data_IF_623602280654
#
_entry.id   IF_623602280654
#
_cell.length_a   1.000
_cell.length_b   1.000
_cell.length_c   1.000
_cell.angle_alpha   90.00
_cell.angle_beta   90.00
_cell.angle_gamma   90.00
#
_symmetry.space_group_name_H-M   'P 1'
#
loop_
_entity.id
_entity.type
_entity.pdbx_description
1 polymer ?
#
# COMPACT_ATOMS: atom_id res chain seq x y z
N UNK A 1 -1.34 15.31 5.73
CA UNK A 1 -0.80 16.41 5.57
C UNK A 1 -0.03 16.90 7.03
N UNK A 2 1.34 17.31 7.11
CA UNK A 2 2.15 17.51 8.33
C UNK A 2 1.45 18.29 9.73
N UNK A 3 0.11 18.91 9.11
CA UNK A 3 -0.46 19.57 10.30
C UNK A 3 -2.02 19.06 10.65
N UNK A 4 -1.95 17.73 9.77
CA UNK A 4 -3.21 16.49 10.20
C UNK A 4 -3.14 16.05 11.53
N UNK A 5 -3.80 16.45 12.21
CA UNK A 5 -4.49 16.35 14.12
C UNK A 5 -4.28 14.48 13.84
N UNK A 6 -4.48 13.82 12.86
CA UNK A 6 -5.17 12.53 13.19
C UNK A 6 -3.91 11.38 12.16
N UNK A 7 -3.33 11.95 11.00
CA UNK A 7 -2.78 11.26 10.17
C UNK A 7 -1.62 11.21 10.00
N UNK A 8 -0.56 12.19 10.78
CA UNK A 8 0.61 13.09 10.83
C UNK A 8 1.20 12.63 9.47
N UNK A 9 0.42 12.54 8.33
CA UNK A 9 1.44 12.61 6.96
C UNK A 9 2.65 13.46 6.94
N UNK A 10 3.53 12.84 6.75
CA UNK A 10 4.36 14.14 6.75
C UNK A 10 4.87 14.76 5.28
N UNK A 11 3.85 15.03 4.44
CA UNK A 11 3.40 15.76 2.86
C UNK A 11 3.02 17.38 3.25
N UNK A 12 3.85 18.56 2.68
CA UNK A 12 3.26 19.74 2.11
C UNK A 12 2.44 19.34 1.55
N UNK A 13 1.77 20.63 0.93
CA UNK A 13 0.10 20.82 -0.36
C UNK A 13 1.27 20.12 -1.60
N UNK A 14 1.95 21.04 -1.47
CA UNK A 14 3.29 21.33 -2.95
C UNK A 14 3.67 19.45 -2.82
N UNK A 15 3.66 18.62 -1.66
CA UNK A 15 3.89 17.64 -1.84
C UNK A 15 3.08 16.48 -2.67
N UNK A 16 1.46 17.07 -1.81
CA UNK A 16 0.36 16.36 -2.96
C UNK A 16 0.46 16.65 -4.08
N UNK A 17 0.62 17.87 -4.49
CA UNK A 17 0.81 18.31 -6.07
C UNK A 17 1.91 17.62 -6.75
N UNK A 18 2.78 17.33 -6.01
CA UNK A 18 3.98 16.64 -6.87
C UNK A 18 3.54 15.23 -6.74
N UNK A 19 3.23 14.85 -5.90
CA UNK A 19 2.95 13.10 -6.31
C UNK A 19 1.81 12.97 -6.95
N UNK A 20 0.78 13.68 -7.30
CA UNK A 20 -0.37 14.07 -8.48
C UNK A 20 0.24 13.88 -9.38
N UNK A 21 1.05 14.88 -9.83
CA UNK A 21 1.73 14.69 -10.96
C UNK A 21 2.38 13.39 -11.79
N UNK A 22 3.33 12.66 -10.69
CA UNK A 22 3.72 11.78 -10.56
C UNK A 22 2.97 10.54 -11.09
N UNK A 23 2.13 10.27 -10.64
CA UNK A 23 0.94 9.27 -10.54
C UNK A 23 0.19 9.33 -11.61
N UNK A 24 0.09 10.40 -12.49
CA UNK A 24 -0.78 11.29 -13.33
C UNK A 24 -2.43 10.27 -13.24
N UNK A 25 -2.95 10.20 -11.90
CA UNK A 25 -3.96 9.09 -12.15
C UNK A 25 -5.45 10.13 -13.16
N UNK A 26 -6.38 9.21 -13.58
CA UNK A 26 -7.17 9.90 -14.42
C UNK A 26 -8.32 10.23 -13.59
N UNK A 27 -8.79 9.68 -12.05
CA UNK A 27 -9.46 10.06 -11.33
C UNK A 27 -8.58 10.00 -9.78
N UNK A 28 -9.33 11.33 -8.99
CA UNK A 28 -8.53 11.57 -7.66
C UNK A 28 -9.87 11.92 -6.66
N UNK A 29 -9.76 10.67 -5.60
CA UNK A 29 -10.81 10.75 -4.45
C UNK A 29 -10.20 11.43 -3.32
N UNK A 30 -11.32 12.83 -2.95
CA UNK A 30 -10.99 12.71 -1.50
C UNK A 30 -11.14 12.02 -0.10
N UNK A 31 -10.62 12.04 0.40
CA UNK A 31 -10.38 11.01 1.85
C UNK A 31 -10.30 11.57 2.67
N UNK A 32 -10.78 11.98 4.10
CA UNK A 32 -9.91 12.76 4.78
C UNK A 32 -9.72 13.75 4.98
N UNK A 33 -8.63 14.37 5.52
CA UNK A 33 -8.37 16.12 5.30
C UNK A 33 -8.60 16.98 6.13
N UNK A 34 -8.02 16.49 7.64
CA UNK A 34 -8.82 16.79 9.05
C UNK A 34 -8.38 18.21 9.19
N UNK A 35 -7.29 18.85 8.67
CA UNK A 35 -6.75 20.10 8.22
C UNK A 35 -7.68 20.85 7.61
N UNK A 36 -8.72 21.24 8.01
CA UNK A 36 -9.53 21.82 7.35
C UNK A 36 -9.42 23.49 6.90
N UNK A 37 -9.08 24.29 7.76
CA UNK A 37 -8.30 25.55 7.90
C UNK A 37 -6.69 26.12 7.52
N UNK A 38 -5.99 24.95 7.54
CA UNK A 38 -5.19 25.35 7.52
C UNK A 38 -4.32 24.60 5.51
N UNK A 39 -4.46 23.26 5.86
CA UNK A 39 -3.73 22.67 4.80
C UNK A 39 -5.14 22.32 3.51
N UNK A 40 -6.01 22.34 4.03
CA UNK A 40 -7.16 21.29 2.64
C UNK A 40 -7.16 22.23 1.70
N UNK A 41 -7.37 23.35 1.69
CA UNK A 41 -7.40 24.39 0.31
C UNK A 41 -6.46 24.14 -0.13
N UNK A 42 -5.14 24.43 0.38
CA UNK A 42 -4.29 24.46 -0.54
C UNK A 42 -3.90 22.61 -1.10
N UNK A 43 -3.80 21.90 -0.15
CA UNK A 43 -3.75 20.06 -0.59
C UNK A 43 -4.80 20.19 -2.30
N UNK A 44 -6.01 20.61 -2.15
CA UNK A 44 -7.22 20.20 -3.13
C UNK A 44 -6.89 21.23 -4.15
N UNK A 45 -6.08 22.64 -4.13
CA UNK A 45 -6.03 22.92 -5.36
C UNK A 45 -4.44 22.71 -5.94
N UNK A 46 -3.53 22.15 -5.15
CA UNK A 46 -2.49 21.52 -5.48
C UNK A 46 -2.83 20.13 -6.58
N UNK A 47 -3.53 19.78 -5.60
CA UNK A 47 -4.00 18.28 -6.99
C UNK A 47 -4.68 18.45 -8.09
N UNK A 48 -5.88 19.72 -7.98
CA UNK A 48 -6.70 20.17 -9.05
C UNK A 48 -5.64 21.19 -10.20
N UNK A 49 -4.78 21.38 -9.61
CA UNK A 49 -3.56 22.26 -10.80
C UNK A 49 -2.76 20.47 -11.79
N UNK A 50 -2.28 19.87 -10.54
CA UNK A 50 -1.66 19.07 -10.90
C UNK A 50 -2.15 18.35 -12.21
N UNK A 51 -4.03 18.03 -11.37
CA UNK A 51 -4.92 16.96 -12.63
C UNK A 51 -4.97 17.27 -13.77
N UNK A 52 -4.79 19.11 -13.47
CA UNK A 52 -4.71 19.93 -14.99
C UNK A 52 -3.65 20.19 -15.83
N UNK A 53 -2.84 19.64 -15.64
CA UNK A 53 -1.14 20.16 -16.15
C UNK A 53 -0.90 21.09 -16.01
N UNK A 54 -1.29 22.03 -14.92
CA UNK A 54 -0.79 23.67 -14.90
C UNK A 54 0.62 23.74 -13.71
N UNK A 55 0.85 24.88 -13.54
CA UNK A 55 1.61 24.94 -12.94
C UNK A 55 1.22 25.13 -11.68
N UNK A 56 1.73 24.18 -10.84
CA UNK A 56 2.08 24.43 -9.30
C UNK A 56 2.31 24.68 -7.93
N UNK A 57 3.86 25.17 -8.52
CA UNK A 57 5.35 25.47 -7.56
C UNK A 57 4.56 26.61 -6.51
N UNK A 58 3.86 27.66 -7.09
CA UNK A 58 3.44 28.45 -5.81
C UNK A 58 2.50 27.84 -5.04
N UNK A 59 2.09 26.65 -5.34
CA UNK A 59 0.84 26.22 -3.98
C UNK A 59 1.76 25.54 -2.80
N UNK A 60 1.29 26.47 -1.97
CA UNK A 60 2.14 26.30 -0.03
C UNK A 60 0.60 26.59 0.92
N UNK A 61 0.74 25.84 1.69
CA UNK A 61 0.01 26.71 2.94
C UNK A 61 0.54 27.66 3.49
N UNK A 62 -0.51 28.30 4.38
CA UNK A 62 -0.09 29.57 4.77
C UNK A 62 0.95 29.87 5.87
N UNK A 63 1.46 28.35 6.56
CA UNK A 63 2.16 28.04 7.78
C UNK A 63 3.46 26.98 6.84
N UNK A 64 3.73 27.48 6.11
CA UNK A 64 4.91 26.90 5.29
C UNK A 64 5.99 27.24 5.54
N UNK A 65 6.99 26.24 6.37
CA UNK A 65 8.05 26.68 6.41
C UNK A 65 9.26 25.54 6.00
N UNK A 66 9.62 25.74 4.83
CA UNK A 66 10.71 25.04 4.42
C UNK A 66 12.25 24.56 5.09
N UNK A 67 12.32 25.73 6.17
CA UNK A 67 13.45 25.07 6.68
C UNK A 67 13.53 24.13 7.93
N UNK A 68 11.99 24.48 8.68
CA UNK A 68 11.64 23.34 9.85
C UNK A 68 10.62 21.87 9.14
N UNK A 69 10.50 21.83 7.77
CA UNK A 69 10.18 20.75 6.59
C UNK A 69 11.34 20.10 6.35
N UNK A 70 12.22 20.70 6.67
CA UNK A 70 13.80 19.73 6.56
C UNK A 70 14.00 18.32 6.79
N UNK A 71 13.96 17.38 5.85
CA UNK A 71 13.94 15.86 5.82
C UNK A 71 15.77 15.78 6.59
N UNK A 72 15.44 15.12 7.87
CA UNK A 72 17.03 14.69 7.95
C UNK A 72 17.66 13.44 6.81
N UNK A 73 18.89 13.90 6.58
CA UNK A 73 19.61 12.99 5.56
C UNK A 73 19.66 11.32 5.96
N UNK A 74 19.66 11.07 7.21
CA UNK A 74 19.46 9.54 7.27
C UNK A 74 17.87 8.97 7.17
N UNK A 75 17.02 9.93 7.18
CA UNK A 75 15.51 9.23 6.52
C UNK A 75 16.06 9.68 4.98
N UNK A 76 16.45 10.20 5.00
CA UNK A 76 16.69 10.76 2.99
C UNK A 76 16.93 9.27 2.57
N UNK A 77 18.10 8.73 3.06
CA UNK A 77 18.81 7.62 2.85
C UNK A 77 18.36 6.61 2.64
N UNK A 78 17.57 6.42 4.29
CA UNK A 78 16.56 5.62 4.06
C UNK A 78 15.42 5.08 3.37
N UNK A 79 14.54 6.62 2.92
CA UNK A 79 13.92 6.36 1.38
C UNK A 79 14.59 5.88 0.32
N UNK A 80 16.01 6.32 0.35
CA UNK A 80 16.03 5.71 -1.01
C UNK A 80 16.47 4.56 -1.37
N UNK A 81 17.16 4.14 -0.33
CA UNK A 81 17.30 2.49 -0.36
C UNK A 81 16.16 1.59 -0.10
N UNK A 82 15.02 1.81 0.30
CA UNK A 82 13.54 1.37 0.47
C UNK A 82 12.64 1.36 -0.92
N UNK A 83 13.00 2.58 -1.72
CA UNK A 83 13.04 3.00 -3.23
C UNK A 83 13.53 1.99 -3.94
N UNK A 84 14.96 1.73 -3.90
CA UNK A 84 15.46 1.03 -4.55
C UNK A 84 15.19 -0.65 -4.31
N UNK A 85 14.59 -1.15 -3.50
CA UNK A 85 14.41 -2.56 -2.64
C UNK A 85 13.08 -2.45 -3.57
N UNK A 86 12.20 -1.73 -3.56
CA UNK A 86 10.61 -2.25 -3.78
C UNK A 86 11.03 -2.21 -5.60
N UNK A 87 11.92 -1.11 -6.19
CA UNK A 87 12.02 -1.56 -7.58
C UNK A 87 12.91 -2.61 -8.15
N UNK A 88 13.63 -2.80 -7.26
CA UNK A 88 13.77 -3.74 -7.38
C UNK A 88 13.41 -5.38 -7.17
N UNK A 89 12.36 -5.08 -6.17
CA UNK A 89 11.39 -6.65 -6.22
C UNK A 89 10.40 -6.56 -7.31
N UNK A 90 10.13 -4.81 -8.16
CA UNK A 90 8.93 -4.95 -8.69
C UNK A 90 9.40 -5.58 -10.33
N UNK A 91 10.65 -4.99 -10.54
CA UNK A 91 11.31 -5.99 -11.57
C UNK A 91 11.82 -7.22 -11.53
N UNK A 92 12.50 -7.42 -10.41
CA UNK A 92 12.60 -9.08 -10.00
C UNK A 92 11.64 -9.59 -8.96
N UNK A 93 10.24 -10.00 -9.36
CA UNK A 93 9.95 -10.77 -8.43
C UNK A 93 10.16 -12.26 -7.83
N UNK A 94 10.02 -12.36 -6.32
CA UNK A 94 10.19 -13.43 -6.03
C UNK A 94 9.56 -14.41 -6.88
N UNK A 95 10.33 -15.56 -7.22
CA UNK A 95 9.09 -16.86 -7.81
C UNK A 95 8.88 -17.16 -6.48
N UNK A 96 9.08 -17.36 -5.17
CA UNK A 96 8.35 -17.65 -4.08
C UNK A 96 8.21 -16.59 -3.10
N UNK A 97 7.04 -16.76 -2.32
CA UNK A 97 6.87 -16.07 -0.88
C UNK A 97 8.43 -15.95 -0.13
N UNK A 98 9.08 -15.34 0.63
CA UNK A 98 10.06 -15.55 1.33
C UNK A 98 10.11 -16.42 2.18
N UNK A 99 8.64 -16.79 3.03
CA UNK A 99 8.84 -17.30 4.31
C UNK A 99 7.57 -18.40 3.93
N UNK A 100 8.21 -19.19 3.96
CA UNK A 100 6.87 -21.26 3.96
C UNK A 100 7.90 -21.95 2.81
N UNK A 101 6.89 -23.33 3.23
CA UNK A 101 8.16 -24.04 2.79
C UNK A 101 7.47 -25.19 1.42
N UNK A 102 7.53 -25.70 0.41
CA UNK A 102 6.72 -26.88 -0.06
C UNK A 102 5.98 -27.83 0.26
N UNK A 103 5.25 -28.20 -0.09
CA UNK A 103 4.12 -29.57 0.05
C UNK A 103 4.01 -29.61 -0.80
N UNK A 104 4.14 -30.71 -1.85
CA UNK A 104 3.81 -31.34 -2.95
C UNK A 104 3.83 -29.83 -4.02
N UNK A 105 2.37 -29.71 -4.48
CA UNK A 105 1.96 -28.74 -5.36
C UNK A 105 2.02 -27.42 -4.59
N UNK A 106 1.99 -27.35 -3.32
CA UNK A 106 1.83 -26.15 -2.58
C UNK A 106 2.94 -25.50 -2.16
N UNK A 107 2.78 -24.39 -1.86
CA UNK A 107 3.41 -23.67 -1.15
C UNK A 107 2.81 -23.15 -0.11
N UNK A 108 3.43 -23.29 1.24
CA UNK A 108 2.66 -23.23 2.53
C UNK A 108 3.41 -22.22 3.31
N UNK A 109 2.68 -21.06 4.30
CA UNK A 109 3.18 -20.79 5.13
C UNK A 109 2.03 -20.04 6.28
N UNK A 110 2.68 -20.14 7.62
CA UNK A 110 1.83 -19.50 8.52
C UNK A 110 2.00 -18.16 8.47
N UNK A 111 1.32 -17.17 9.33
CA UNK A 111 1.26 -15.69 9.87
C UNK A 111 0.25 -15.36 10.71
N UNK A 112 0.78 -14.93 11.58
CA UNK A 112 0.04 -14.09 12.80
C UNK A 112 0.21 -12.66 12.94
N UNK A 113 -1.04 -12.14 12.74
CA UNK A 113 -1.27 -10.75 12.09
C UNK A 113 -2.22 -10.39 13.78
N UNK A 114 -1.70 -9.51 13.83
CA UNK A 114 -2.66 -8.32 15.15
C UNK A 114 -2.71 -6.84 14.53
N UNK A 115 -3.78 -6.75 14.64
CA UNK A 115 -4.69 -5.66 13.93
C UNK A 115 -4.77 -5.10 15.43
N UNK A 116 -4.21 -3.74 15.40
CA UNK A 116 -3.97 -3.20 16.85
C UNK A 116 -5.21 -2.58 16.98
N UNK A 117 -5.83 -1.70 15.84
CA UNK A 117 -7.27 -0.89 15.91
C UNK A 117 -8.32 -1.52 16.55
N UNK A 118 -8.49 -3.12 16.54
CA UNK A 118 -9.44 -4.13 17.07
C UNK A 118 -9.12 -4.86 18.23
N UNK A 119 -7.72 -4.44 18.51
CA UNK A 119 -7.39 -5.29 19.14
C UNK A 119 -7.26 -6.50 19.02
N UNK A 120 -7.32 -7.65 17.76
CA UNK A 120 -7.65 -9.00 17.35
C UNK A 120 -6.17 -8.95 16.57
N UNK A 121 -5.99 -10.98 17.36
CA UNK A 121 -5.08 -11.54 16.58
C UNK A 121 -5.79 -12.24 15.69
N UNK A 122 -5.07 -13.07 14.51
CA UNK A 122 -5.58 -13.79 13.50
C UNK A 122 -4.23 -14.47 13.26
N UNK A 123 -4.48 -15.64 13.12
CA UNK A 123 -3.80 -16.03 12.58
C UNK A 123 -4.17 -17.85 11.31
N UNK A 124 -3.32 -17.19 10.27
CA UNK A 124 -3.72 -17.48 9.04
C UNK A 124 -2.92 -18.70 7.91
N UNK A 125 -3.27 -19.71 7.94
CA UNK A 125 -2.63 -20.61 7.00
C UNK A 125 -2.89 -20.77 5.80
N UNK A 126 -2.03 -20.18 4.37
CA UNK A 126 -1.67 -19.74 3.27
C UNK A 126 -1.07 -20.97 2.74
N UNK A 127 -1.76 -21.57 1.48
CA UNK A 127 -1.66 -22.28 0.73
C UNK A 127 -1.88 -21.86 -0.77
N UNK A 128 -0.88 -21.54 -1.13
CA UNK A 128 -0.62 -21.30 -2.83
C UNK A 128 0.01 -22.22 -3.75
N UNK A 129 -0.99 -22.67 -4.37
CA UNK A 129 -0.52 -23.93 -5.46
C UNK A 129 0.36 -23.33 -6.68
N UNK A 130 1.22 -24.11 -6.70
CA UNK A 130 2.28 -24.41 -7.55
C UNK A 130 1.53 -24.31 -9.15
N UNK A 131 0.96 -24.08 -9.70
CA UNK A 131 0.43 -24.53 -11.11
C UNK A 131 1.68 -24.06 -12.13
N UNK A 132 1.43 -25.17 -13.02
CA UNK A 132 2.77 -24.66 -14.45
C UNK A 132 2.18 -23.94 -15.39
N UNK A 133 0.82 -24.17 -15.36
CA UNK A 133 -0.17 -23.29 -16.62
C UNK A 133 -0.53 -22.59 -15.97
N UNK A 134 -0.79 -21.69 -14.92
CA UNK A 134 -1.83 -20.60 -14.35
C UNK A 134 -0.97 -20.04 -13.13
N UNK A 135 -0.83 -18.66 -12.58
CA UNK A 135 -0.65 -18.12 -11.38
C UNK A 135 -1.37 -19.41 -10.21
N UNK A 136 -1.78 -20.04 -10.64
CA UNK A 136 -2.28 -21.13 -9.15
C UNK A 136 -3.99 -20.52 -8.66
N UNK A 137 -3.79 -21.36 -7.08
CA UNK A 137 -5.24 -21.29 -6.40
C UNK A 137 -4.62 -20.05 -5.19
N UNK A 138 -5.14 -19.75 -4.19
CA UNK A 138 -4.55 -19.34 -3.25
C UNK A 138 -5.70 -19.51 -2.28
N UNK A 139 -5.50 -20.34 -1.35
CA UNK A 139 -6.41 -20.89 -0.21
C UNK A 139 -5.64 -20.26 1.38
N UNK A 140 -6.76 -19.35 2.02
CA UNK A 140 -6.58 -18.80 3.00
C UNK A 140 -7.07 -19.80 4.42
N UNK A 141 -6.75 -20.62 5.58
CA UNK A 141 -7.82 -20.95 5.96
C UNK A 141 -6.74 -19.39 7.44
N UNK A 142 -7.86 -18.74 8.24
CA UNK A 142 -8.06 -18.19 9.01
C UNK A 142 -8.63 -18.22 10.60
N UNK A 143 -8.36 -18.39 11.39
CA UNK A 143 -8.82 -17.99 12.91
C UNK A 143 -8.65 -16.76 13.70
N UNK A 144 -9.19 -16.36 14.55
CA UNK A 144 -8.57 -15.59 15.16
C UNK A 144 -9.32 -15.52 17.00
N UNK A 145 -9.38 -14.97 18.20
CA UNK A 145 -9.64 -14.79 18.83
C UNK A 145 -11.19 -14.29 19.34
N UNK A 146 -11.64 -14.29 17.96
CA UNK A 146 -13.20 -13.67 17.70
C UNK A 146 -14.09 -14.81 16.76
N UNK A 147 -13.47 -15.36 15.88
CA UNK A 147 -13.48 -16.35 14.78
C UNK A 147 -12.97 -17.71 14.90
N UNK A 148 -13.46 -19.00 15.02
CA UNK A 148 -13.12 -20.05 15.45
C UNK A 148 -12.47 -20.34 13.74
N UNK A 149 -13.07 -20.29 12.98
CA UNK A 149 -12.77 -20.53 11.31
C UNK A 149 -12.79 -20.22 10.51
N UNK A 150 -12.61 -19.49 9.44
CA UNK A 150 -12.88 -19.15 8.21
C UNK A 150 -11.99 -19.64 6.75
N UNK A 151 -12.53 -19.68 5.84
CA UNK A 151 -11.70 -19.70 4.63
C UNK A 151 -12.07 -18.81 3.27
N UNK A 152 -10.93 -18.32 2.93
CA UNK A 152 -10.98 -17.61 1.63
C UNK A 152 -10.54 -18.52 0.70
N UNK A 153 -10.44 -18.27 -0.62
CA UNK A 153 -10.07 -18.75 -1.80
C UNK A 153 -9.86 -17.16 -2.62
N UNK A 154 -8.57 -17.23 -3.27
CA UNK A 154 -8.29 -16.61 -4.40
C UNK A 154 -8.09 -17.18 -5.58
N UNK A 155 -9.19 -16.91 -6.18
CA UNK A 155 -9.08 -17.73 -7.95
C UNK A 155 -8.94 -16.46 -9.17
N UNK A 156 -7.38 -16.93 -9.47
CA UNK A 156 -7.47 -15.37 -10.78
C UNK A 156 -7.89 -15.66 -11.74
N UNK A 157 -8.71 -14.93 -12.58
CA UNK A 157 -9.65 -14.73 -13.45
C UNK A 157 -8.70 -15.44 -14.83
N UNK A 158 -7.34 -15.67 -14.63
CA UNK A 158 -6.65 -16.69 -15.90
C UNK A 158 -6.24 -17.79 -15.09
N UNK A 159 -6.85 -18.10 -14.08
CA UNK A 159 -6.97 -19.32 -13.87
C UNK A 159 -7.35 -20.69 -14.67
N UNK A 160 -6.25 -22.06 -14.77
CA UNK A 160 -6.58 -23.16 -15.43
C UNK A 160 -7.53 -23.48 -15.57
N UNK A 161 -8.27 -24.40 -16.15
CA UNK A 161 -9.37 -24.79 -15.98
C UNK A 161 -9.41 -26.43 -14.38
N UNK A 162 -8.38 -26.81 -14.26
CA UNK A 162 -7.70 -27.58 -13.71
C UNK A 162 -7.88 -26.96 -12.10
N UNK A 163 -7.43 -25.74 -11.77
CA UNK A 163 -7.28 -24.72 -10.91
C UNK A 163 -8.34 -24.82 -10.32
N UNK A 164 -9.30 -24.18 -11.17
CA UNK A 164 -10.84 -23.63 -10.91
C UNK A 164 -12.19 -25.05 -10.54
N UNK A 165 -11.52 -26.02 -11.21
CA UNK A 165 -12.46 -27.10 -10.65
C UNK A 165 -11.80 -27.63 -9.03
N UNK A 166 -10.57 -27.26 -8.82
CA UNK A 166 -9.67 -27.27 -7.33
C UNK A 166 -10.41 -26.09 -6.33
N UNK A 167 -10.92 -25.10 -6.86
CA UNK A 167 -11.90 -24.11 -6.01
C UNK A 167 -12.90 -24.20 -5.54
#
# INVERSE_FOLDING_TARGET
>A
HYTDPLTNMQLSAHGYAAMNALLNPHIAVLEGGYSIRGALPYVNLGICLALAGLPFEHVHEPDHDAKALKQRPQVTEYISRLCDDVLNQYHNPPSRPSEGHRDGEWWRRERDIYYDTDGLSEHQNEGIRLCPDCPGLTCIETSSDRVDKSLCLLLPRNACPHCRDLA
#
